data_IF_691133297205
#
_entry.id   IF_691133297205
#
_cell.length_a   1.000
_cell.length_b   1.000
_cell.length_c   1.000
_cell.angle_alpha   90.00
_cell.angle_beta   90.00
_cell.angle_gamma   90.00
#
_symmetry.space_group_name_H-M   'P 1'
#
loop_
_entity.id
_entity.type
_entity.pdbx_description
1 polymer ?
#
# COMPACT_ATOMS: atom_id res chain seq x y z
N UNK A 1 -9.25 20.29 5.06
CA UNK A 1 -10.46 19.47 5.14
C UNK A 1 -10.10 18.35 5.83
N UNK A 2 -10.32 18.00 7.00
CA UNK A 2 -10.58 16.54 7.47
C UNK A 2 -11.61 15.51 6.26
N UNK A 3 -11.40 15.39 5.88
CA UNK A 3 -12.21 13.99 5.29
C UNK A 3 -12.09 13.21 6.16
N UNK A 4 -13.15 12.66 6.49
CA UNK A 4 -12.92 11.08 7.58
C UNK A 4 -12.53 11.54 8.63
N UNK A 5 -12.72 11.96 9.37
CA UNK A 5 -12.50 12.56 10.83
C UNK A 5 -12.87 11.56 11.16
N UNK A 6 -11.40 10.84 12.37
CA UNK A 6 -12.05 9.58 13.02
C UNK A 6 -13.09 9.26 13.86
N UNK A 7 -14.47 9.74 13.37
CA UNK A 7 -15.52 9.18 14.27
C UNK A 7 -15.09 8.15 14.76
N UNK A 8 -14.91 7.82 16.09
CA UNK A 8 -15.11 6.92 16.79
C UNK A 8 -15.97 5.88 16.55
N UNK A 9 -15.43 4.64 16.14
CA UNK A 9 -16.50 3.21 16.08
C UNK A 9 -16.47 2.63 17.91
N UNK A 10 -17.39 1.34 17.62
CA UNK A 10 -17.48 0.99 18.74
C UNK A 10 -15.97 0.14 18.69
N UNK A 11 -14.98 0.03 18.07
CA UNK A 11 -13.66 -1.10 18.08
C UNK A 11 -12.46 0.10 18.53
N UNK A 12 -12.51 1.49 18.14
CA UNK A 12 -11.40 2.05 18.33
C UNK A 12 -11.64 3.62 18.65
N UNK A 13 -11.01 4.17 19.20
CA UNK A 13 -11.05 5.35 19.65
C UNK A 13 -9.58 6.38 18.74
N UNK A 14 -8.52 5.29 18.67
CA UNK A 14 -7.25 6.08 18.39
C UNK A 14 -6.46 4.54 17.56
N UNK A 15 -5.76 5.19 16.43
CA UNK A 15 -5.09 4.32 15.75
C UNK A 15 -4.14 3.75 16.33
N UNK A 16 -3.41 2.77 16.33
CA UNK A 16 -1.73 2.28 16.86
C UNK A 16 -0.79 3.48 16.64
N UNK A 17 -0.91 4.32 15.35
CA UNK A 17 0.66 4.90 15.19
C UNK A 17 0.28 6.71 15.32
N UNK A 18 -1.07 7.10 16.48
CA UNK A 18 -1.13 8.64 16.64
C UNK A 18 -1.26 8.97 17.98
N UNK A 19 -0.47 8.01 18.61
CA UNK A 19 -1.02 8.32 20.44
C UNK A 19 0.29 9.21 20.49
N UNK A 20 0.54 10.21 21.48
CA UNK A 20 1.55 10.93 21.74
C UNK A 20 1.33 11.51 23.25
N UNK A 21 2.28 12.29 23.94
CA UNK A 21 2.49 13.22 25.38
C UNK A 21 0.97 13.64 25.29
N UNK A 22 0.42 14.29 24.44
CA UNK A 22 -1.07 14.90 24.22
C UNK A 22 -2.12 13.85 24.84
N UNK A 23 -2.16 13.03 24.87
CA UNK A 23 -2.99 11.91 25.26
C UNK A 23 -2.89 11.49 26.80
N UNK A 24 -1.64 11.28 27.31
CA UNK A 24 -1.56 11.75 28.57
C UNK A 24 -3.33 10.96 29.53
N UNK A 25 -3.23 10.12 30.41
CA UNK A 25 -4.14 10.20 31.14
C UNK A 25 -5.37 9.86 30.37
N UNK A 26 -5.53 9.49 29.03
CA UNK A 26 -7.08 9.19 28.46
C UNK A 26 -7.41 8.05 28.48
N UNK A 27 -8.47 7.53 28.35
CA UNK A 27 -8.91 6.25 28.22
C UNK A 27 -9.49 5.81 26.98
N UNK A 28 -8.79 5.08 26.46
CA UNK A 28 -9.03 4.65 25.16
C UNK A 28 -9.22 3.51 24.93
N UNK A 29 -10.04 3.20 23.77
CA UNK A 29 -9.64 1.86 22.62
C UNK A 29 -8.53 1.83 21.60
N UNK A 30 -7.68 1.11 21.75
CA UNK A 30 -7.54 0.38 20.34
C UNK A 30 -7.82 -0.92 19.93
N UNK A 31 -7.74 -1.30 18.99
CA UNK A 31 -7.55 -2.65 18.08
C UNK A 31 -6.55 -2.73 16.97
N UNK A 32 -6.09 -3.90 17.23
CA UNK A 32 -5.05 -4.22 16.14
C UNK A 32 -4.68 -5.88 16.17
N UNK A 33 -4.00 -6.02 15.61
CA UNK A 33 -3.17 -7.06 15.57
C UNK A 33 -1.66 -7.29 16.59
N UNK A 34 -1.86 -8.68 17.24
CA UNK A 34 -0.94 -8.63 18.64
C UNK A 34 0.64 -8.63 17.88
N UNK A 35 1.33 -7.59 17.71
CA UNK A 35 2.78 -7.95 16.97
C UNK A 35 4.00 -8.71 17.33
N UNK A 36 3.86 -8.59 18.85
CA UNK A 36 4.80 -9.42 19.89
C UNK A 36 4.63 -8.86 21.21
N UNK A 37 5.03 -10.15 21.75
CA UNK A 37 4.85 -10.23 23.25
C UNK A 37 6.23 -10.29 23.84
N UNK A 38 6.23 -9.72 25.23
CA UNK A 38 7.94 -10.12 25.92
C UNK A 38 7.18 -9.70 27.41
N UNK A 39 7.16 -10.78 27.94
CA UNK A 39 7.22 -11.21 29.20
C UNK A 39 8.44 -11.30 30.15
N UNK A 40 8.27 -10.12 31.37
CA UNK A 40 9.24 -9.28 32.35
C UNK A 40 8.69 -9.94 33.48
N UNK A 41 7.84 -11.35 33.86
CA UNK A 41 7.89 -11.72 35.17
C UNK A 41 6.17 -11.36 35.25
N UNK A 42 6.53 -9.83 36.28
CA UNK A 42 5.00 -9.41 36.67
C UNK A 42 4.38 -8.40 35.57
N UNK A 43 4.88 -7.78 34.56
CA UNK A 43 4.24 -7.32 33.83
C UNK A 43 4.41 -7.80 32.09
N UNK A 44 3.58 -8.04 31.69
CA UNK A 44 3.44 -8.11 29.97
C UNK A 44 3.55 -7.15 28.94
N UNK A 45 4.41 -6.62 28.07
CA UNK A 45 4.29 -5.84 27.34
C UNK A 45 3.65 -6.68 25.91
N UNK A 46 2.96 -5.90 24.88
CA UNK A 46 2.50 -6.34 24.10
C UNK A 46 2.63 -5.18 22.93
N UNK A 47 3.23 -5.23 21.46
CA UNK A 47 3.17 -4.46 21.14
C UNK A 47 2.08 -5.00 19.73
N UNK A 48 0.60 -3.84 19.88
CA UNK A 48 -0.38 -3.70 18.66
C UNK A 48 -0.44 -3.31 17.73
N UNK A 49 -0.21 -3.73 16.63
CA UNK A 49 0.37 -3.32 15.23
C UNK A 49 -1.67 -3.05 14.34
N UNK A 50 -1.70 -1.58 14.26
CA UNK A 50 -2.78 -1.60 13.09
C UNK A 50 -1.90 -1.23 11.65
N UNK A 51 -2.50 -0.17 10.85
CA UNK A 51 -2.18 -0.07 9.06
C UNK A 51 -1.77 1.30 9.67
N UNK A 52 -1.81 1.87 10.53
CA UNK A 52 -1.16 3.03 11.05
C UNK A 52 0.42 3.25 11.90
N UNK A 53 0.44 2.41 12.64
CA UNK A 53 1.44 1.98 13.26
C UNK A 53 1.63 0.86 14.36
N UNK A 54 2.46 1.28 15.60
CA UNK A 54 2.37 0.18 16.72
C UNK A 54 2.73 0.84 17.80
N UNK A 55 1.57 0.39 18.91
CA UNK A 55 1.51 0.93 20.06
C UNK A 55 1.47 -0.03 21.22
N UNK A 56 2.82 -0.24 21.90
CA UNK A 56 2.99 -0.77 23.36
C UNK A 56 1.94 -0.60 24.08
N UNK A 57 1.40 -1.78 24.57
CA UNK A 57 0.79 -2.05 25.59
C UNK A 57 1.10 -2.49 26.68
N UNK A 58 0.74 -2.19 28.06
CA UNK A 58 1.69 -3.15 29.03
C UNK A 58 0.40 -3.69 29.60
N UNK A 59 0.44 -4.68 30.42
CA UNK A 59 -0.50 -5.44 31.65
C UNK A 59 -0.06 -6.25 32.95
N UNK A 60 -0.44 -5.51 34.25
CA UNK A 60 0.33 -6.06 35.13
C UNK A 60 -0.22 -7.13 35.55
N UNK A 61 0.43 -8.33 35.81
CA UNK A 61 -0.19 -9.90 36.62
C UNK A 61 -1.15 -9.61 37.55
N UNK A 62 -0.83 -8.30 38.70
CA UNK A 62 -2.24 -8.71 39.46
C UNK A 62 -4.01 -8.28 38.24
N UNK A 63 -3.61 -8.17 37.42
CA UNK A 63 -4.46 -8.20 36.59
C UNK A 63 -5.50 -9.11 36.24
N UNK A 64 -6.62 -9.31 36.14
CA UNK A 64 -7.52 -10.81 35.68
C UNK A 64 -7.34 -11.23 34.76
N UNK A 65 -7.39 -10.38 33.86
CA UNK A 65 -7.15 -10.73 32.10
C UNK A 65 -5.42 -10.86 31.81
N UNK A 66 -4.61 -11.12 32.64
CA UNK A 66 -3.20 -11.20 32.17
C UNK A 66 -2.63 -12.86 32.05
N UNK A 67 -3.38 -14.02 32.30
CA UNK A 67 -3.28 -15.04 32.42
C UNK A 67 -3.53 -15.54 30.65
N UNK A 68 -4.98 -14.85 30.47
CA UNK A 68 -5.78 -15.05 29.33
C UNK A 68 -5.05 -14.66 27.82
N UNK A 69 -4.21 -13.51 28.40
CA UNK A 69 -3.63 -12.53 27.66
C UNK A 69 -2.78 -12.92 26.86
N UNK A 70 -1.59 -13.70 28.16
CA UNK A 70 -0.53 -14.37 28.01
C UNK A 70 -0.60 -15.35 26.89
N UNK A 71 -1.73 -16.51 27.43
CA UNK A 71 -1.96 -17.86 26.12
C UNK A 71 -2.15 -17.27 24.38
N UNK A 72 -2.64 -15.98 24.22
CA UNK A 72 -3.53 -15.63 22.72
C UNK A 72 -1.94 -15.56 21.81
N UNK A 73 -2.29 -16.30 20.93
CA UNK A 73 -1.27 -16.43 19.72
C UNK A 73 -1.08 -14.91 19.10
N UNK A 74 0.42 -14.48 18.51
CA UNK A 74 0.63 -13.71 17.50
C UNK A 74 -0.25 -13.68 16.82
N UNK A 75 -0.34 -12.23 15.97
CA UNK A 75 -1.07 -12.39 15.17
C UNK A 75 -2.99 -12.38 15.66
N UNK A 76 -2.73 -12.66 16.43
CA UNK A 76 -4.56 -12.68 16.88
C UNK A 76 -4.88 -11.00 16.88
N UNK A 77 -5.72 -10.69 16.67
CA UNK A 77 -7.02 -9.91 16.55
C UNK A 77 -7.58 -9.02 17.81
N UNK A 78 -7.20 -8.28 18.88
CA UNK A 78 -7.48 -7.65 19.75
C UNK A 78 -7.79 -6.09 19.75
N UNK A 79 -9.05 -6.12 20.91
CA UNK A 79 -9.51 -4.44 21.31
C UNK A 79 -9.13 -4.64 22.61
N UNK A 80 -8.31 -3.68 22.28
CA UNK A 80 -7.91 -3.10 24.08
C UNK A 80 -8.49 -1.96 24.75
N UNK A 81 -9.33 -1.80 25.79
CA UNK A 81 -9.23 -0.64 26.79
C UNK A 81 -8.42 -0.46 27.77
N UNK A 82 -7.46 0.55 28.00
CA UNK A 82 -7.13 0.85 28.22
C UNK A 82 -6.11 2.47 28.75
N UNK A 83 -5.67 2.58 29.64
CA UNK A 83 -5.44 4.36 29.77
C UNK A 83 -3.79 4.71 28.89
N UNK A 84 -3.95 5.80 28.75
CA UNK A 84 -2.35 6.33 27.82
C UNK A 84 -1.69 6.90 29.21
N UNK A 85 -0.08 5.77 29.28
CA UNK A 85 0.99 6.92 30.35
C UNK A 85 2.28 7.32 29.55
N UNK A 86 2.55 8.27 30.42
CA UNK A 86 4.24 8.06 29.40
C UNK A 86 4.96 7.69 30.13
N UNK A 87 5.58 7.18 29.49
CA UNK A 87 7.80 6.84 29.67
C UNK A 87 8.19 6.96 30.64
N UNK A 88 8.85 6.88 31.00
CA UNK A 88 10.05 7.52 31.80
C UNK A 88 11.16 7.53 30.77
N UNK A 89 12.20 8.37 31.15
CA UNK A 89 13.08 8.96 30.21
C UNK A 89 13.39 7.29 29.44
N UNK A 90 14.05 6.59 30.44
CA UNK A 90 15.07 5.73 30.02
C UNK A 90 14.38 4.08 29.35
N UNK A 91 13.03 4.49 29.36
CA UNK A 91 12.35 3.36 28.50
C UNK A 91 11.40 3.90 27.15
N UNK A 92 11.99 5.52 27.23
CA UNK A 92 11.32 5.67 26.11
C UNK A 92 12.16 4.88 24.58
N UNK A 93 11.32 4.75 23.79
CA UNK A 93 11.57 3.57 22.24
C UNK A 93 11.66 4.79 20.75
N UNK A 94 12.43 5.38 20.38
CA UNK A 94 12.48 6.37 19.48
C UNK A 94 12.31 5.40 17.87
N UNK A 95 12.43 4.32 18.04
CA UNK A 95 11.76 3.41 16.52
C UNK A 95 10.77 3.70 16.63
N UNK A 96 9.91 3.64 17.77
CA UNK A 96 8.34 3.77 17.75
C UNK A 96 7.60 5.37 17.08
N UNK A 97 6.76 5.92 16.00
CA UNK A 97 5.75 6.92 16.50
C UNK A 97 5.46 7.55 17.80
N UNK A 98 4.89 6.18 18.59
CA UNK A 98 4.60 6.50 19.72
C UNK A 98 5.30 5.98 20.96
N UNK A 99 6.43 5.81 20.88
CA UNK A 99 7.59 5.51 21.63
C UNK A 99 7.86 6.41 23.14
N UNK A 100 6.90 7.29 23.04
CA UNK A 100 7.30 8.19 24.10
C UNK A 100 5.95 7.54 24.92
N UNK A 101 4.94 6.84 24.82
CA UNK A 101 3.70 6.84 25.60
C UNK A 101 3.55 4.91 25.31
N UNK A 102 2.64 4.57 26.26
CA UNK A 102 2.44 3.51 26.35
C UNK A 102 1.29 3.14 27.02
N UNK A 103 0.06 2.06 26.67
CA UNK A 103 -1.05 2.00 27.56
C UNK A 103 -0.93 0.75 28.47
N UNK A 104 -1.61 1.38 29.35
CA UNK A 104 -2.17 0.43 30.66
C UNK A 104 -3.19 0.00 29.82
N UNK A 105 -3.24 -1.40 30.32
CA UNK A 105 -4.60 -2.43 29.58
C UNK A 105 -5.33 -2.49 31.03
N UNK A 106 -6.58 -1.99 31.08
CA UNK A 106 -8.00 -2.05 32.01
C UNK A 106 -8.49 -3.47 31.50
N UNK A 107 -8.95 -3.58 30.07
CA UNK A 107 -9.60 -4.82 29.43
C UNK A 107 -9.55 -4.83 28.04
N UNK A 108 -8.97 -5.99 27.76
CA UNK A 108 -9.37 -6.35 26.80
C UNK A 108 -10.95 -7.29 26.25
N UNK A 109 -10.75 -7.70 24.45
CA UNK A 109 -12.23 -8.57 23.66
C UNK A 109 -10.84 -9.05 22.84
N UNK A 110 -11.01 -10.71 22.53
CA UNK A 110 -10.29 -11.22 21.35
C UNK A 110 -11.71 -10.96 20.54
N UNK A 111 -11.22 -10.30 19.00
CA UNK A 111 -11.85 -10.30 17.87
C UNK A 111 -11.65 -11.45 17.22
N UNK A 112 -10.48 -12.04 16.82
CA UNK A 112 -10.11 -13.02 16.02
C UNK A 112 -8.82 -13.57 16.41
N UNK A 113 -9.34 -14.78 16.79
CA UNK A 113 -8.18 -15.70 17.41
C UNK A 113 -6.75 -16.26 15.68
N UNK A 114 -5.66 -15.92 16.45
CA UNK A 114 -4.48 -16.67 15.30
C UNK A 114 -4.30 -18.21 15.85
N UNK A 115 -4.23 -18.66 14.44
CA UNK A 115 -3.51 -20.26 14.63
C UNK A 115 -1.93 -20.05 14.61
N UNK A 116 -1.11 -21.14 14.50
CA UNK A 116 0.34 -21.36 14.15
C UNK A 116 0.42 -20.83 12.73
N UNK A 117 1.37 -19.67 12.61
CA UNK A 117 1.52 -19.19 11.62
C UNK A 117 2.62 -19.97 10.71
N UNK A 118 2.45 -20.29 9.26
CA UNK A 118 3.02 -20.90 8.35
C UNK A 118 4.22 -20.10 8.14
N UNK A 119 4.37 -18.60 8.12
CA UNK A 119 5.36 -17.74 8.58
C UNK A 119 4.95 -16.78 9.26
N UNK A 120 6.69 -16.08 9.96
CA UNK A 120 6.11 -14.61 11.17
C UNK A 120 6.04 -13.61 9.92
N UNK A 121 5.70 -12.75 10.77
CA UNK A 121 5.32 -11.43 10.42
C UNK A 121 6.06 -10.50 10.69
N UNK A 122 6.68 -11.09 11.67
CA UNK A 122 7.40 -9.94 12.72
C UNK A 122 8.75 -9.80 12.74
N UNK A 123 9.28 -10.66 11.63
CA UNK A 123 10.46 -10.87 11.28
C UNK A 123 11.26 -10.48 9.95
N UNK A 124 13.00 -10.20 10.07
CA UNK A 124 13.04 -9.37 8.72
C UNK A 124 13.60 -10.59 8.17
N UNK A 125 13.54 -11.67 8.34
CA UNK A 125 13.92 -13.14 7.71
C UNK A 125 13.09 -13.12 6.35
N UNK A 126 14.27 -13.50 5.16
CA UNK A 126 13.63 -13.83 3.97
C UNK A 126 13.12 -15.12 4.21
N UNK A 127 11.87 -15.06 3.35
CA UNK A 127 11.00 -16.17 2.88
C UNK A 127 11.66 -16.92 1.24
N UNK A 128 11.31 -18.20 1.38
CA UNK A 128 11.20 -18.46 -0.28
C UNK A 128 10.19 -17.82 -1.01
N UNK A 129 10.16 -17.62 -2.47
CA UNK A 129 8.70 -16.52 -3.37
C UNK A 129 7.61 -17.42 -3.11
N UNK A 130 7.92 -18.86 -3.44
CA UNK A 130 6.47 -19.75 -3.04
C UNK A 130 5.60 -19.78 -2.02
N UNK A 131 6.20 -19.66 -0.52
CA UNK A 131 5.51 -19.85 0.75
C UNK A 131 5.20 -18.15 0.76
N UNK A 132 5.89 -17.23 0.58
CA UNK A 132 5.43 -15.42 0.13
C UNK A 132 3.82 -15.40 -0.63
N UNK A 133 4.30 -16.22 -2.12
CA UNK A 133 3.20 -16.14 -2.78
C UNK A 133 1.60 -16.78 -2.13
N UNK A 134 1.37 -18.32 -1.78
CA UNK A 134 1.25 -18.93 -1.17
C UNK A 134 0.38 -18.16 0.20
N UNK A 135 1.12 -17.10 1.12
CA UNK A 135 0.24 -16.53 2.30
C UNK A 135 0.37 -15.05 1.97
N UNK A 136 0.36 -14.62 0.75
CA UNK A 136 0.67 -13.49 0.35
C UNK A 136 -0.22 -12.14 1.31
N UNK A 137 -1.38 -12.65 2.18
CA UNK A 137 -2.04 -12.13 3.31
C UNK A 137 -1.34 -11.45 4.61
N UNK A 138 -0.21 -12.57 4.60
CA UNK A 138 1.06 -12.57 5.55
C UNK A 138 1.87 -11.34 5.64
N UNK A 139 2.79 -12.03 4.16
CA UNK A 139 3.87 -11.20 3.44
C UNK A 139 2.98 -9.74 3.16
N UNK A 140 2.03 -9.42 2.89
CA UNK A 140 1.51 -8.25 3.02
C UNK A 140 1.56 -7.22 4.62
N UNK A 141 1.32 -8.34 5.90
CA UNK A 141 1.96 -7.52 6.36
C UNK A 141 3.24 -7.10 7.48
N UNK A 142 4.12 -7.82 7.03
CA UNK A 142 5.50 -7.67 6.72
C UNK A 142 5.84 -5.72 6.68
N UNK A 143 6.42 -5.23 7.13
CA UNK A 143 6.73 -3.61 7.07
C UNK A 143 6.92 -3.73 5.75
N UNK A 144 8.30 -4.34 5.81
CA UNK A 144 9.00 -3.46 3.84
C UNK A 144 7.60 -3.68 3.02
N UNK A 145 7.65 -4.91 2.95
CA UNK A 145 6.40 -5.22 1.77
C UNK A 145 5.12 -4.03 2.15
N UNK A 146 4.65 -3.67 3.39
CA UNK A 146 3.23 -2.92 3.49
C UNK A 146 3.76 -1.71 3.09
N UNK A 147 4.88 -0.97 3.68
CA UNK A 147 5.13 0.44 3.08
C UNK A 147 5.34 0.47 1.92
N UNK A 148 5.79 -0.51 0.82
CA UNK A 148 5.67 -0.58 -0.63
C UNK A 148 4.24 -0.63 -1.29
N UNK A 149 3.35 -1.34 -0.40
CA UNK A 149 1.80 -1.39 -1.34
C UNK A 149 1.30 0.15 -0.82
N UNK A 150 1.89 0.87 0.72
CA UNK A 150 1.46 2.41 0.48
C UNK A 150 2.02 2.52 -0.18
N UNK A 151 3.58 2.86 -0.41
CA UNK A 151 4.34 3.57 -1.68
C UNK A 151 3.89 3.74 -2.79
N UNK A 152 3.59 2.51 -3.32
CA UNK A 152 2.77 2.86 -4.53
C UNK A 152 1.29 2.90 -4.76
N UNK A 153 0.59 2.86 -3.54
CA UNK A 153 -0.95 3.76 -3.72
C UNK A 153 -0.75 5.32 -3.80
N UNK A 154 0.44 6.05 -2.98
CA UNK A 154 0.63 7.21 -2.81
C UNK A 154 1.21 8.15 -4.50
N UNK A 155 1.82 6.75 -4.92
CA UNK A 155 2.92 7.62 -5.89
C UNK A 155 1.57 7.41 -7.15
N UNK A 156 0.58 6.50 -7.25
CA UNK A 156 -0.24 6.63 -8.29
C UNK A 156 -1.28 8.00 -7.58
N UNK A 157 -2.04 7.85 -6.73
CA UNK A 157 -2.53 8.87 -6.30
C UNK A 157 -2.02 10.48 -6.74
N UNK A 158 -0.68 10.94 -6.30
CA UNK A 158 0.00 11.71 -6.61
C UNK A 158 0.04 11.79 -8.18
N UNK A 159 0.37 10.84 -9.05
CA UNK A 159 0.11 10.64 -10.81
C UNK A 159 -0.87 11.06 -11.12
N UNK A 160 -1.90 10.39 -11.03
CA UNK A 160 -3.45 11.02 -10.94
C UNK A 160 -3.63 12.56 -10.86
N UNK A 161 -3.78 13.06 -9.35
CA UNK A 161 -3.05 14.86 -9.21
C UNK A 161 -2.12 15.38 -10.27
N UNK A 162 -1.27 15.08 -11.31
CA UNK A 162 -0.31 15.65 -11.44
C UNK A 162 -0.59 16.02 -13.22
N UNK A 163 -1.25 14.50 -13.66
CA UNK A 163 -2.20 14.51 -14.82
C UNK A 163 -3.26 15.30 -14.98
N UNK A 164 -4.12 15.54 -13.83
CA UNK A 164 -5.46 16.38 -13.69
C UNK A 164 -4.61 17.89 -13.01
N UNK A 165 -4.18 18.01 -12.74
CA UNK A 165 -3.18 19.83 -13.27
C UNK A 165 -2.86 20.02 -14.52
N UNK A 166 -2.56 19.01 -15.10
CA UNK A 166 -1.50 19.55 -16.42
C UNK A 166 -2.98 19.80 -17.83
N UNK A 167 -4.06 19.58 -17.31
CA UNK A 167 -5.62 19.66 -17.59
C UNK A 167 -5.70 18.70 -18.50
N UNK A 168 -5.17 17.06 -18.28
CA UNK A 168 -5.45 16.39 -18.83
C UNK A 168 -6.65 15.62 -18.13
N UNK A 169 -7.54 14.87 -18.71
CA UNK A 169 -8.88 14.08 -18.37
C UNK A 169 -8.38 12.19 -18.36
N UNK A 170 -8.80 11.81 -17.29
CA UNK A 170 -8.73 10.76 -16.91
C UNK A 170 -9.72 9.81 -17.36
N UNK A 171 -9.27 8.61 -17.97
CA UNK A 171 -10.43 7.67 -18.66
C UNK A 171 -10.18 6.24 -18.24
N UNK A 172 -11.62 5.36 -18.58
CA UNK A 172 -11.27 4.47 -18.76
C UNK A 172 -11.42 3.50 -20.22
N UNK A 173 -11.06 2.57 -20.56
CA UNK A 173 -11.33 1.46 -21.97
C UNK A 173 -11.81 0.46 -21.29
N UNK A 174 -12.66 -0.49 -22.77
CA UNK A 174 -12.82 -2.02 -22.44
C UNK A 174 -11.40 -2.77 -22.02
N UNK A 175 -11.44 -3.81 -21.03
CA UNK A 175 -11.09 -4.59 -21.09
C UNK A 175 -11.23 -5.90 -21.60
N UNK A 176 -12.20 -6.24 -21.81
CA UNK A 176 -12.72 -7.11 -22.59
C UNK A 176 -13.07 -6.89 -24.34
N UNK A 177 -11.96 -7.08 -24.95
CA UNK A 177 -11.59 -5.85 -26.60
C UNK A 177 -11.61 -7.34 -27.77
N UNK A 178 -11.20 -6.87 -28.87
CA UNK A 178 -10.94 -7.70 -29.73
C UNK A 178 -9.35 -7.40 -29.77
N UNK A 179 -8.39 -8.50 -30.37
CA UNK A 179 -7.04 -8.52 -30.38
C UNK A 179 -6.82 -7.19 -31.32
N UNK A 180 -5.19 -6.92 -31.11
CA UNK A 180 -4.65 -5.97 -31.59
C UNK A 180 -3.70 -6.16 -32.03
N UNK A 181 -2.86 -5.55 -33.19
CA UNK A 181 -1.51 -5.78 -33.68
C UNK A 181 -0.59 -5.30 -33.20
N UNK A 182 -0.46 -5.20 -31.67
CA UNK A 182 0.96 -4.81 -30.89
C UNK A 182 1.97 -5.68 -30.97
N UNK A 183 2.39 -6.25 -31.17
CA UNK A 183 3.64 -7.43 -31.82
C UNK A 183 3.56 -8.62 -30.30
N UNK A 184 2.77 -8.10 -28.84
CA UNK A 184 3.10 -9.35 -27.94
C UNK A 184 1.70 -10.24 -28.57
N UNK A 185 1.85 -11.72 -27.65
CA UNK A 185 0.57 -12.45 -27.91
C UNK A 185 -0.31 -12.33 -26.71
N UNK A 186 -1.41 -12.09 -27.10
CA UNK A 186 -2.78 -12.31 -26.57
C UNK A 186 -2.93 -12.89 -25.32
N UNK A 187 -3.76 -12.55 -24.54
CA UNK A 187 -4.20 -13.30 -23.37
C UNK A 187 -5.86 -13.45 -24.02
N UNK A 188 -6.73 -14.89 -24.37
CA UNK A 188 -7.83 -14.80 -25.12
C UNK A 188 -8.73 -15.40 -24.00
N UNK A 189 -9.89 -14.71 -23.74
CA UNK A 189 -11.11 -14.88 -22.63
C UNK A 189 -12.25 -15.80 -23.83
N UNK A 190 -12.52 -17.10 -23.77
CA UNK A 190 -13.58 -17.45 -24.98
C UNK A 190 -14.95 -16.77 -24.71
N UNK A 191 -15.59 -16.65 -25.76
CA UNK A 191 -16.92 -15.81 -24.97
C UNK A 191 -18.13 -17.58 -24.85
N UNK A 192 -18.82 -17.04 -24.24
CA UNK A 192 -20.12 -18.17 -23.39
C UNK A 192 -21.07 -18.19 -24.99
N UNK A 193 -21.48 -16.74 -25.43
CA UNK A 193 -22.65 -16.41 -25.96
C UNK A 193 -22.36 -16.36 -27.58
N UNK A 194 -20.97 -16.64 -27.77
CA UNK A 194 -20.66 -16.59 -29.20
C UNK A 194 -19.65 -17.98 -29.54
N UNK A 195 -19.91 -19.15 -29.45
CA UNK A 195 -19.03 -20.62 -29.10
C UNK A 195 -17.92 -20.05 -30.96
N UNK A 196 -17.18 -20.57 -30.80
CA UNK A 196 -16.33 -20.50 -31.48
C UNK A 196 -14.73 -18.89 -31.12
N UNK A 197 -15.85 -17.59 -30.71
CA UNK A 197 -14.95 -16.86 -30.98
C UNK A 197 -14.19 -15.97 -29.38
N UNK A 198 -13.53 -15.43 -29.05
CA UNK A 198 -12.95 -15.04 -28.00
C UNK A 198 -12.69 -13.26 -27.80
N UNK A 199 -12.91 -12.65 -26.68
CA UNK A 199 -12.27 -11.71 -26.70
C UNK A 199 -10.82 -11.76 -26.01
N UNK A 200 -10.20 -10.90 -26.89
CA UNK A 200 -8.74 -10.48 -25.80
C UNK A 200 -8.67 -9.48 -25.03
N UNK A 201 -7.60 -9.95 -23.48
CA UNK A 201 -7.18 -9.00 -22.54
C UNK A 201 -5.91 -7.26 -23.56
N UNK A 202 -6.52 -6.55 -23.19
CA UNK A 202 -6.01 -5.30 -23.91
C UNK A 202 -4.06 -5.22 -23.40
N UNK A 203 -3.21 -5.37 -24.93
CA UNK A 203 -1.59 -5.25 -24.44
C UNK A 203 -1.28 -3.97 -24.27
N UNK A 204 -2.02 -2.78 -24.43
CA UNK A 204 -1.78 -1.29 -24.82
C UNK A 204 -3.66 -0.86 -25.04
N UNK A 205 -3.92 0.70 -24.44
CA UNK A 205 -5.28 1.27 -24.97
C UNK A 205 -5.05 2.02 -26.33
N UNK A 206 -4.00 1.14 -26.94
CA UNK A 206 -3.53 2.17 -28.34
C UNK A 206 -4.64 2.55 -29.44
N UNK A 207 -5.67 1.60 -29.76
CA UNK A 207 -6.55 1.96 -30.30
C UNK A 207 -7.81 3.06 -29.78
N UNK A 208 -8.08 2.67 -28.59
CA UNK A 208 -8.94 3.40 -27.42
C UNK A 208 -8.62 4.94 -27.49
N UNK A 209 -7.32 5.24 -27.11
CA UNK A 209 -7.00 6.73 -27.24
C UNK A 209 -6.84 7.48 -28.44
N UNK A 210 -6.70 6.75 -29.63
CA UNK A 210 -6.73 7.11 -30.85
C UNK A 210 -7.93 7.58 -30.64
N UNK A 211 -9.01 7.07 -30.62
CA UNK A 211 -10.46 6.97 -31.41
C UNK A 211 -10.75 8.13 -29.85
N UNK A 212 -10.45 8.37 -28.70
CA UNK A 212 -10.49 9.54 -27.80
C UNK A 212 -10.51 10.73 -28.71
N UNK A 213 -8.98 10.78 -29.04
CA UNK A 213 -8.55 12.06 -29.73
C UNK A 213 -9.60 12.23 -30.97
N UNK A 214 -9.62 11.29 -31.96
CA UNK A 214 -10.50 11.57 -33.16
C UNK A 214 -11.93 12.16 -32.57
N UNK A 215 -12.44 12.11 -31.36
CA UNK A 215 -14.06 12.35 -30.81
C UNK A 215 -13.41 13.83 -30.40
N UNK A 216 -12.31 14.40 -30.58
CA UNK A 216 -12.14 15.75 -30.17
C UNK A 216 -11.61 16.30 -28.65
N UNK A 217 -11.01 15.13 -27.83
CA UNK A 217 -10.32 15.78 -26.66
C UNK A 217 -8.98 16.09 -26.81
N UNK A 218 -8.91 16.80 -26.34
CA UNK A 218 -7.33 17.64 -25.81
C UNK A 218 -6.17 16.63 -25.47
N UNK A 219 -6.52 16.25 -24.34
CA UNK A 219 -5.78 15.60 -23.28
C UNK A 219 -6.14 14.45 -22.52
N UNK A 220 -5.77 13.25 -22.92
CA UNK A 220 -5.95 11.57 -22.55
C UNK A 220 -5.30 11.40 -21.04
N UNK A 221 -5.16 10.89 -20.32
CA UNK A 221 -4.39 9.74 -19.70
C UNK A 221 -5.03 8.44 -18.85
N UNK A 222 -4.83 7.55 -18.81
CA UNK A 222 -4.84 6.20 -18.13
C UNK A 222 -3.81 5.68 -17.13
N UNK A 223 -4.49 4.99 -15.90
CA UNK A 223 -3.79 4.26 -14.92
C UNK A 223 -4.03 2.83 -16.08
N UNK A 224 -3.73 2.49 -17.31
CA UNK A 224 -4.47 1.78 -17.91
C UNK A 224 -3.47 -0.01 -17.42
N UNK A 225 -4.43 -0.91 -17.12
CA UNK A 225 -4.00 -2.26 -17.00
C UNK A 225 -3.70 -2.80 -18.59
N UNK A 226 -2.50 -3.99 -18.78
CA UNK A 226 -2.04 -4.56 -19.83
C UNK A 226 -1.72 -5.92 -19.33
N UNK A 227 -2.12 -5.94 -20.47
CA UNK A 227 -1.62 -7.56 -20.59
C UNK A 227 -0.87 -8.24 -21.35
N UNK A 228 -0.17 -8.73 -21.71
CA UNK A 228 0.94 -9.19 -22.56
C UNK A 228 1.22 -11.03 -22.66
N UNK A 229 0.65 -12.17 -22.75
CA UNK A 229 1.25 -13.51 -22.53
C UNK A 229 2.79 -13.66 -23.21
N UNK A 230 3.37 -13.23 -22.71
CA UNK A 230 5.23 -13.72 -22.99
C UNK A 230 5.90 -14.58 -22.12
N UNK A 231 6.56 -14.89 -22.17
CA UNK A 231 7.35 -15.62 -21.14
C UNK A 231 8.27 -15.05 -20.26
N UNK A 232 7.48 -15.11 -18.76
CA UNK A 232 7.83 -14.57 -17.40
C UNK A 232 9.52 -14.77 -17.69
N UNK A 233 10.22 -13.30 -17.46
CA UNK A 233 11.43 -13.50 -16.74
C UNK A 233 11.51 -13.21 -15.23
N UNK A 234 12.71 -13.57 -14.38
CA UNK A 234 12.76 -13.07 -12.63
C UNK A 234 12.73 -11.53 -12.86
N UNK A 235 13.22 -10.85 -14.09
CA UNK A 235 14.00 -9.41 -13.52
C UNK A 235 12.61 -8.78 -14.62
N UNK A 236 11.86 -9.07 -15.29
CA UNK A 236 10.60 -8.26 -15.83
C UNK A 236 9.09 -8.32 -15.36
N UNK A 237 8.60 -7.46 -15.91
CA UNK A 237 7.25 -7.34 -15.50
C UNK A 237 6.65 -8.38 -15.71
N UNK A 238 5.68 -8.97 -15.02
CA UNK A 238 4.52 -10.61 -15.04
C UNK A 238 3.88 -10.00 -16.35
N UNK A 239 3.31 -10.73 -16.66
CA UNK A 239 2.26 -10.81 -18.23
C UNK A 239 1.23 -9.62 -18.15
N UNK A 240 0.47 -9.13 -16.84
CA UNK A 240 0.05 -8.00 -15.86
C UNK A 240 0.97 -7.23 -15.56
N UNK A 241 0.68 -5.87 -16.01
CA UNK A 241 0.85 -4.47 -15.66
C UNK A 241 0.22 -3.46 -15.84
N UNK A 242 0.74 -2.14 -15.10
CA UNK A 242 -0.24 -1.12 -15.26
C UNK A 242 1.14 -0.06 -15.98
N UNK A 243 0.19 0.54 -16.54
CA UNK A 243 1.11 2.09 -17.68
C UNK A 243 0.45 3.30 -17.42
N UNK A 244 1.40 4.14 -16.99
CA UNK A 244 0.66 5.60 -17.07
C UNK A 244 0.49 6.00 -18.60
N UNK A 245 -0.54 5.75 -19.38
CA UNK A 245 -0.98 5.98 -20.76
C UNK A 245 -1.57 7.19 -21.03
N UNK A 246 -1.07 8.14 -21.77
CA UNK A 246 -1.66 9.45 -22.04
C UNK A 246 -0.97 9.92 -23.80
N UNK A 247 -1.93 10.36 -24.12
CA UNK A 247 -2.41 11.05 -25.47
C UNK A 247 -2.30 12.83 -25.35
N UNK A 248 -1.86 13.15 -26.21
CA UNK A 248 -2.30 14.79 -26.34
C UNK A 248 -2.69 15.45 -28.11
N UNK A 249 -3.71 15.53 -28.16
CA UNK A 249 -3.73 16.84 -29.76
C UNK A 249 -2.72 17.63 -29.55
N UNK A 250 -2.46 18.19 -30.94
CA UNK A 250 -1.67 19.14 -32.08
C UNK A 250 -0.27 19.30 -31.22
N UNK A 251 0.34 18.72 -30.60
CA UNK A 251 1.79 18.26 -30.24
C UNK A 251 2.54 18.16 -30.86
N UNK A 252 3.92 18.25 -30.57
CA UNK A 252 5.58 17.33 -31.33
C UNK A 252 6.13 17.04 -30.28
N UNK A 253 7.01 15.60 -30.64
CA UNK A 253 7.46 15.30 -29.59
C UNK A 253 8.36 16.40 -28.10
N UNK A 254 8.39 17.41 -28.86
CA UNK A 254 8.95 17.65 -27.43
C UNK A 254 8.58 18.42 -26.08
N UNK A 255 6.92 18.70 -27.12
CA UNK A 255 5.83 19.01 -26.04
C UNK A 255 5.67 17.72 -24.88
N UNK A 256 5.68 16.27 -25.32
CA UNK A 256 5.59 15.32 -24.92
C UNK A 256 7.07 15.03 -23.88
N UNK A 257 8.22 15.15 -24.15
CA UNK A 257 8.77 15.33 -23.48
C UNK A 257 8.52 15.98 -22.16
N UNK A 258 8.49 17.04 -22.47
CA UNK A 258 7.61 18.29 -21.56
C UNK A 258 7.32 18.02 -20.59
N UNK A 259 6.62 17.20 -20.68
CA UNK A 259 4.87 16.94 -20.15
C UNK A 259 5.85 15.63 -18.84
N UNK A 260 6.37 14.80 -19.74
CA UNK A 260 6.84 13.11 -18.82
C UNK A 260 7.99 14.06 -18.15
N UNK A 261 9.03 14.79 -18.49
CA UNK A 261 10.36 15.60 -17.91
C UNK A 261 9.89 16.50 -16.23
N UNK A 262 8.75 17.03 -16.43
CA UNK A 262 7.67 17.79 -15.32
C UNK A 262 7.41 16.39 -14.37
N UNK A 263 6.65 15.46 -14.80
CA UNK A 263 5.86 14.71 -14.22
C UNK A 263 7.32 14.52 -13.31
N UNK A 264 7.81 13.25 -14.03
CA UNK A 264 9.10 12.77 -13.64
C UNK A 264 10.01 13.57 -12.35
N UNK A 265 10.39 14.95 -12.68
CA UNK A 265 11.42 15.60 -11.68
C UNK A 265 10.01 15.60 -10.41
N UNK A 266 8.94 15.76 -10.37
CA UNK A 266 7.90 16.16 -9.69
C UNK A 266 8.08 14.63 -8.56
N UNK A 267 8.17 13.42 -9.28
CA UNK A 267 7.73 12.51 -8.61
C UNK A 267 9.52 12.00 -7.96
N UNK A 268 10.31 12.47 -8.65
CA UNK A 268 11.08 11.85 -7.68
C UNK A 268 11.64 12.78 -6.31
N UNK A 269 11.33 14.56 -6.73
CA UNK A 269 11.22 15.08 -5.63
C UNK A 269 10.77 14.72 -4.10
N UNK A 270 9.36 14.47 -4.07
CA UNK A 270 8.62 13.89 -3.66
C UNK A 270 8.67 12.89 -2.79
N UNK A 271 8.93 11.16 -3.26
CA UNK A 271 9.24 10.01 -3.22
C UNK A 271 10.59 9.22 -2.82
N UNK A 272 11.47 10.52 -3.77
CA UNK A 272 12.79 9.30 -3.63
C UNK A 272 13.64 10.05 -2.24
N UNK A 273 14.59 9.43 -1.68
CA UNK A 273 15.12 10.12 -1.15
C UNK A 273 16.81 10.91 -1.59
N UNK A 274 16.89 10.35 -2.78
CA UNK A 274 18.36 10.20 -3.85
C UNK A 274 17.99 11.93 -4.78
N UNK A 275 18.84 12.36 -4.53
CA UNK A 275 18.60 13.65 -5.29
C UNK A 275 18.93 13.26 -6.91
N UNK A 276 18.49 14.57 -7.74
CA UNK A 276 18.52 14.37 -9.13
C UNK A 276 19.63 15.25 -9.81
N UNK A 277 20.67 14.49 -10.48
CA UNK A 277 21.55 15.06 -10.74
C UNK A 277 21.27 16.29 -11.84
N UNK A 278 20.65 16.72 -12.46
CA UNK A 278 19.67 17.47 -12.83
C UNK A 278 18.49 17.74 -13.14
N UNK A 279 17.57 19.05 -13.21
CA UNK A 279 16.93 19.56 -13.57
C UNK A 279 15.71 18.69 -15.21
N UNK A 280 17.21 19.49 -15.66
CA UNK A 280 16.81 19.00 -16.97
C UNK A 280 17.14 17.58 -17.64
N UNK A 281 16.37 16.67 -18.06
CA UNK A 281 16.98 15.13 -18.65
C UNK A 281 17.46 15.58 -19.96
N UNK A 282 18.74 14.89 -20.44
CA UNK A 282 19.71 14.43 -21.59
C UNK A 282 18.64 14.38 -22.74
N UNK A 283 18.64 15.07 -23.70
CA UNK A 283 17.85 14.01 -24.95
C UNK A 283 18.98 13.32 -25.50
N UNK A 284 19.34 11.86 -25.72
CA UNK A 284 19.92 10.99 -25.54
C UNK A 284 19.91 10.23 -27.19
N UNK A 285 20.69 10.55 -28.19
CA UNK A 285 20.06 9.76 -29.40
C UNK A 285 20.05 8.01 -29.04
N UNK A 286 19.52 7.23 -29.90
CA UNK A 286 19.65 6.03 -30.05
C UNK A 286 20.84 5.00 -30.16
N UNK A 287 21.91 6.02 -30.93
CA UNK A 287 23.32 5.71 -31.39
C UNK A 287 24.06 5.85 -30.48
N UNK A 288 23.81 6.43 -29.53
CA UNK A 288 24.85 6.35 -28.22
C UNK A 288 24.34 5.75 -26.89
#
# INVERSE_FOLDING_TARGET
KKYWGHKLNRYRTHNCGELTKKNKDQDIVLSGWINKKRDHGNLLFIDLRDNYGVTQCVIDKSNKHFKELEKIQLESVVKINGKVVERSKDTINSDLKTGDVEVTINSFQILGECKELPMPVFSDQDYAEEIRLKYRFLDLRRKKIHDNIILRSKVISFIRNEMLKLGFLEFQTPILTSSSPEGARDFLVPSRLNPGKFYALPQAPQQFKQLIMVSGFDKYFQIAPCFRDEDARADRSPGEFYQLDLEMSFVEQEDVFNIVEKLMISLFKNFSSKKLLNEKFPRIPYEE
#
